data_IF_924133939132
#
_entry.id   IF_924133939132
#
_cell.length_a   1.000
_cell.length_b   1.000
_cell.length_c   1.000
_cell.angle_alpha   90.00
_cell.angle_beta   90.00
_cell.angle_gamma   90.00
#
_symmetry.space_group_name_H-M   'P 1'
#
loop_
_entity.id
_entity.type
_entity.pdbx_description
1 polymer ?
#
# COMPACT_ATOMS: atom_id res chain seq x y z
N UNK A 1 10.29 24.28 10.00
CA UNK A 1 9.03 23.57 10.40
C UNK A 1 8.74 22.58 9.79
N UNK A 2 8.11 21.90 10.81
CA UNK A 2 8.09 20.44 10.18
C UNK A 2 6.43 20.38 9.56
N UNK A 3 6.36 20.36 8.46
CA UNK A 3 5.20 20.37 7.35
C UNK A 3 4.84 18.90 8.22
N UNK A 4 3.82 19.21 8.81
CA UNK A 4 2.55 18.07 8.89
C UNK A 4 1.72 17.40 7.77
N UNK A 5 2.43 16.85 7.24
CA UNK A 5 1.87 15.53 6.03
C UNK A 5 1.11 14.51 6.47
N UNK A 6 -0.43 15.51 7.22
CA UNK A 6 -1.13 14.46 7.32
C UNK A 6 -2.10 14.52 6.28
N UNK A 7 -2.21 13.85 5.21
CA UNK A 7 -2.91 13.86 4.31
C UNK A 7 -4.39 13.18 4.58
N UNK A 8 -5.54 13.52 4.52
CA UNK A 8 -6.76 12.57 4.90
C UNK A 8 -7.36 11.87 3.86
N UNK A 9 -6.92 10.53 3.93
CA UNK A 9 -7.69 9.24 2.73
C UNK A 9 -8.89 8.96 3.25
N UNK A 10 -9.56 8.91 1.81
CA UNK A 10 -11.00 8.39 1.88
C UNK A 10 -10.99 7.10 1.36
N UNK A 11 -10.54 6.32 2.34
CA UNK A 11 -10.15 4.59 1.93
C UNK A 11 -11.66 4.04 2.02
N UNK A 12 -12.01 3.62 0.64
CA UNK A 12 -13.26 2.77 0.62
C UNK A 12 -13.11 1.58 1.14
N UNK A 13 -14.45 0.90 1.98
CA UNK A 13 -14.65 -0.29 2.42
C UNK A 13 -13.81 -1.47 2.14
N UNK A 14 -13.85 -1.49 0.62
CA UNK A 14 -13.74 -2.79 -0.31
C UNK A 14 -12.08 -2.90 -0.11
N UNK A 15 -11.14 -1.79 -0.39
CA UNK A 15 -9.52 -1.48 -0.29
C UNK A 15 -9.34 -1.91 1.14
N UNK A 16 -10.17 -1.59 2.43
CA UNK A 16 -9.96 -2.12 3.68
C UNK A 16 -9.96 -2.93 3.61
N UNK A 17 -10.75 -3.89 2.92
CA UNK A 17 -11.39 -5.14 3.63
C UNK A 17 -10.37 -6.18 3.02
N UNK A 18 -9.54 -5.80 1.77
CA UNK A 18 -8.90 -5.98 1.30
C UNK A 18 -7.43 -6.07 1.79
N UNK A 19 -6.80 -4.97 2.57
CA UNK A 19 -5.55 -5.18 3.44
C UNK A 19 -5.65 -6.00 4.64
N UNK A 20 -7.23 -5.90 5.21
CA UNK A 20 -7.23 -6.66 6.77
C UNK A 20 -7.17 -8.43 6.44
N UNK A 21 -7.88 -8.25 5.46
CA UNK A 21 -7.63 -9.91 4.98
C UNK A 21 -6.59 -10.50 4.49
N UNK A 22 -5.61 -9.80 3.72
CA UNK A 22 -4.08 -9.88 3.77
C UNK A 22 -3.24 -10.01 5.24
N UNK A 23 -3.67 -9.29 5.83
CA UNK A 23 -3.04 -9.01 7.04
C UNK A 23 -3.53 -10.40 8.28
N UNK A 24 -4.63 -11.11 7.94
CA UNK A 24 -5.31 -11.89 8.59
C UNK A 24 -4.67 -13.24 7.93
N UNK A 25 -4.54 -13.23 6.55
CA UNK A 25 -3.84 -14.68 5.70
C UNK A 25 -2.52 -14.55 6.71
N UNK A 26 -1.43 -13.32 6.46
CA UNK A 26 -0.28 -13.09 7.10
C UNK A 26 0.18 -13.32 8.33
N UNK A 27 -0.59 -13.21 9.08
CA UNK A 27 -0.58 -13.62 10.43
C UNK A 27 -0.70 -15.14 10.70
N UNK A 28 -1.60 -15.81 9.76
CA UNK A 28 -1.58 -16.98 10.38
C UNK A 28 -0.66 -17.92 9.35
N UNK A 29 0.32 -17.57 8.51
CA UNK A 29 0.72 -18.50 7.36
C UNK A 29 1.93 -17.75 6.96
N UNK A 30 2.66 -16.29 7.35
CA UNK A 30 3.60 -15.58 6.72
C UNK A 30 3.44 -15.30 5.39
N UNK A 31 4.51 -15.20 4.54
CA UNK A 31 4.33 -14.80 2.91
C UNK A 31 4.41 -16.05 2.34
N UNK A 32 3.32 -16.60 2.25
CA UNK A 32 2.81 -17.72 1.03
C UNK A 32 2.13 -17.07 -0.22
N UNK A 33 2.32 -17.84 -1.56
CA UNK A 33 1.70 -17.92 -2.72
C UNK A 33 0.61 -17.37 -2.34
N UNK A 34 -0.41 -17.74 -1.25
CA UNK A 34 -1.89 -17.02 -1.12
C UNK A 34 -1.72 -15.89 -0.61
N UNK A 35 -0.43 -15.56 0.43
CA UNK A 35 -0.56 -14.09 0.87
C UNK A 35 -0.26 -12.81 0.01
N UNK A 36 0.96 -13.75 -0.92
CA UNK A 36 1.56 -12.91 -1.87
C UNK A 36 0.50 -12.08 -2.84
N UNK A 37 -0.70 -13.28 -3.41
CA UNK A 37 -1.27 -13.23 -4.23
C UNK A 37 -2.44 -12.27 -3.45
N UNK A 38 -3.17 -12.04 -2.40
CA UNK A 38 -3.60 -11.73 -1.62
C UNK A 38 -3.19 -10.26 -1.50
N UNK A 39 -1.92 -10.05 -1.17
CA UNK A 39 -1.29 -8.18 -1.29
C UNK A 39 -1.02 -8.00 -2.49
N UNK A 40 -1.30 -9.09 -3.82
CA UNK A 40 -0.83 -8.18 -4.94
C UNK A 40 -2.53 -7.61 -5.56
N UNK A 41 -3.23 -8.53 -5.01
CA UNK A 41 -4.61 -8.21 -5.36
C UNK A 41 -4.73 -6.72 -4.65
N UNK A 42 -4.90 -5.90 -3.83
CA UNK A 42 -4.76 -4.89 -2.79
C UNK A 42 -4.01 -3.93 -3.67
N UNK A 43 -2.81 -4.44 -3.99
CA UNK A 43 -2.06 -3.23 -4.61
C UNK A 43 -2.70 -2.83 -5.99
N UNK A 44 -2.97 -3.60 -7.05
CA UNK A 44 -4.05 -3.39 -7.93
C UNK A 44 -4.70 -2.74 -7.72
N UNK A 45 -5.84 -3.55 -6.75
CA UNK A 45 -6.85 -2.38 -6.57
C UNK A 45 -6.77 -1.07 -5.78
N UNK A 46 -5.92 -0.66 -5.32
CA UNK A 46 -4.85 0.41 -4.60
C UNK A 46 -4.46 1.17 -5.71
N UNK A 47 -4.42 1.41 -6.78
CA UNK A 47 -3.75 1.27 -7.96
C UNK A 47 -4.77 2.46 -8.70
N UNK A 48 -6.03 1.38 -9.31
CA UNK A 48 -7.16 2.02 -9.87
C UNK A 48 -7.76 2.81 -9.34
N UNK A 49 -7.99 3.14 -7.83
CA UNK A 49 -8.60 4.01 -7.10
C UNK A 49 -7.70 5.47 -7.28
N UNK A 50 -8.17 6.69 -7.28
CA UNK A 50 -7.43 7.94 -7.34
C UNK A 50 -6.88 8.17 -5.53
N UNK A 51 -5.56 9.50 -6.27
CA UNK A 51 -4.53 9.12 -4.96
C UNK A 51 -5.08 9.65 -3.68
N UNK A 52 -5.96 10.44 -3.64
CA UNK A 52 -6.92 10.46 -2.39
C UNK A 52 -7.61 9.26 -1.46
N UNK A 53 -8.02 8.10 -2.20
CA UNK A 53 -8.58 7.24 -2.42
C UNK A 53 -7.79 6.12 -1.72
N UNK A 54 -6.37 6.21 -1.95
CA UNK A 54 -5.46 5.06 -1.60
C UNK A 54 -4.81 5.39 -0.69
N UNK A 55 -4.09 4.29 0.25
CA UNK A 55 -3.09 4.24 1.31
C UNK A 55 -1.97 4.98 0.99
N UNK A 56 -1.76 5.75 1.95
CA UNK A 56 0.09 6.25 2.03
C UNK A 56 1.01 5.25 2.61
N UNK A 57 1.96 5.29 2.26
CA UNK A 57 3.21 4.74 2.58
C UNK A 57 2.82 4.54 4.58
N UNK A 58 2.86 5.92 4.97
CA UNK A 58 2.65 6.25 6.07
C UNK A 58 1.62 5.40 7.15
N UNK A 59 0.45 5.98 6.52
CA UNK A 59 -0.73 4.91 6.91
C UNK A 59 -0.59 3.39 6.98
N UNK A 60 -0.28 2.96 5.81
CA UNK A 60 -0.10 1.44 5.53
C UNK A 60 0.95 0.89 6.96
N UNK A 61 1.97 1.80 6.72
CA UNK A 61 2.78 1.41 7.48
C UNK A 61 2.68 1.63 9.41
N UNK A 62 1.56 2.30 9.71
CA UNK A 62 1.15 2.39 10.69
C UNK A 62 0.21 1.53 11.29
N UNK A 63 -0.61 0.60 9.95
CA UNK A 63 -1.65 -0.79 10.31
C UNK A 63 -0.80 -1.44 10.43
N UNK A 64 0.44 -1.66 9.78
CA UNK A 64 1.23 -3.17 9.58
C UNK A 64 1.59 -3.00 10.72
N UNK A 65 2.09 -2.38 11.04
CA UNK A 65 2.86 -1.60 12.76
C UNK A 65 1.99 -2.24 13.84
N UNK A 66 0.72 -1.60 14.04
CA UNK A 66 -0.19 -1.81 14.80
C UNK A 66 -0.40 -3.21 14.53
N UNK A 67 -0.31 -4.11 13.55
CA UNK A 67 -0.75 -6.06 13.70
C UNK A 67 0.69 -6.38 13.85
N UNK A 68 1.64 -5.87 14.35
CA UNK A 68 2.68 -6.31 14.73
C UNK A 68 3.53 -7.31 13.52
N UNK A 69 3.27 -6.21 12.11
CA UNK A 69 3.80 -6.99 11.07
C UNK A 69 4.89 -6.21 10.36
N UNK A 70 6.05 -6.66 9.97
CA UNK A 70 7.64 -6.31 9.63
C UNK A 70 7.14 -5.94 8.73
N UNK A 71 6.97 -3.90 8.70
CA UNK A 71 6.78 -3.21 7.72
C UNK A 71 7.98 -3.35 6.25
N UNK A 72 9.04 -3.14 6.18
CA UNK A 72 9.92 -2.91 4.95
C UNK A 72 9.57 -3.90 4.07
N UNK A 73 9.15 -5.71 4.01
CA UNK A 73 8.82 -5.81 2.61
C UNK A 73 7.61 -5.63 1.91
N UNK A 74 6.61 -5.40 3.00
CA UNK A 74 4.94 -5.28 2.48
C UNK A 74 5.31 -3.74 1.60
N UNK A 75 5.97 -2.31 2.46
CA UNK A 75 5.64 -1.26 2.19
C UNK A 75 6.80 -1.65 0.67
N UNK A 76 7.70 -2.21 0.54
CA UNK A 76 8.69 -1.44 -0.09
C UNK A 76 7.81 -2.46 -1.87
N UNK A 77 7.50 -3.71 -1.57
CA UNK A 77 6.63 -4.31 -2.27
C UNK A 77 5.06 -3.34 -3.39
N UNK A 78 4.86 -2.80 -1.78
CA UNK A 78 3.38 -2.19 -2.35
C UNK A 78 4.11 -0.81 -3.49
N UNK A 79 4.99 0.11 -2.92
CA UNK A 79 5.60 0.78 -3.79
C UNK A 79 6.16 0.85 -4.62
N UNK A 80 6.75 -0.31 -5.20
CA UNK A 80 7.24 -0.97 -6.33
C UNK A 80 6.37 -1.34 -7.32
N UNK A 81 5.47 -2.35 -6.85
CA UNK A 81 4.71 -2.40 -7.58
C UNK A 81 3.87 -1.44 -8.28
N UNK A 82 3.65 -0.74 -7.14
CA UNK A 82 2.68 0.79 -7.76
C UNK A 82 3.31 1.74 -8.84
N UNK A 83 4.67 1.50 -8.77
CA UNK A 83 5.73 2.57 -9.62
C UNK A 83 5.67 1.59 -11.31
N UNK A 84 5.95 0.34 -11.31
CA UNK A 84 6.00 -0.43 -11.95
C UNK A 84 4.45 -0.32 -13.21
N UNK A 85 3.69 -0.25 -11.93
CA UNK A 85 2.07 -0.08 -13.28
C UNK A 85 2.11 1.49 -13.71
N UNK A 86 2.32 2.42 -13.26
CA UNK A 86 2.38 3.46 -13.46
C UNK A 86 3.59 3.42 -14.66
N UNK A 87 4.77 3.19 -14.53
CA UNK A 87 5.61 3.01 -15.90
C UNK A 87 4.66 2.60 -16.66
N UNK A 88 4.40 1.76 -16.86
CA UNK A 88 4.01 0.17 -17.95
C UNK A 88 2.73 1.34 -18.34
N UNK A 89 1.77 2.34 -17.90
CA UNK A 89 0.79 3.02 -18.43
C UNK A 89 1.20 4.51 -18.98
N UNK A 90 2.72 4.90 -18.70
CA UNK A 90 3.00 5.88 -19.10
C UNK A 90 3.16 6.97 -17.98
N UNK A 91 2.72 7.17 -16.88
CA UNK A 91 2.68 7.67 -16.10
C UNK A 91 4.02 8.08 -14.95
N UNK A 92 3.85 9.21 -14.75
CA UNK A 92 4.69 9.19 -13.11
C UNK A 92 4.19 9.62 -11.78
N UNK A 93 4.11 8.57 -11.25
CA UNK A 93 3.66 8.53 -9.72
C UNK A 93 3.82 9.97 -9.05
N UNK A 94 5.25 10.49 -9.21
CA UNK A 94 5.77 11.17 -8.38
C UNK A 94 6.21 12.44 -9.60
N UNK A 95 5.80 13.25 -9.54
CA UNK A 95 5.75 14.71 -10.16
C UNK A 95 7.55 15.30 -9.15
N UNK A 96 7.67 16.31 -9.77
CA UNK A 96 8.99 17.05 -9.08
C UNK A 96 8.74 17.06 -7.76
N UNK A 97 9.45 16.17 -7.13
CA UNK A 97 9.91 16.43 -5.26
C UNK A 97 10.06 15.43 -4.38
N UNK A 98 9.87 14.19 -4.90
CA UNK A 98 10.64 13.19 -3.63
C UNK A 98 11.96 12.58 -3.89
N UNK A 99 12.48 12.85 -3.15
CA UNK A 99 14.21 12.14 -3.21
C UNK A 99 13.80 10.92 -2.30
N UNK A 100 14.63 9.76 -2.65
CA UNK A 100 14.37 8.09 -2.21
C UNK A 100 15.52 8.97 -0.96
#
# INVERSE_FOLDING_TARGET
>A
MEKNYCIDREISFELSSMLMNFIKIYKEVGMSDYATYSLYQFILESYQVPRKNRYSIKLLASILKENHIKVSLIINTYYHVLNCLALNDGLEIYGDGFLI
#
